data_IF_276966930237
#
_entry.id   IF_276966930237
#
_cell.length_a   1.000
_cell.length_b   1.000
_cell.length_c   1.000
_cell.angle_alpha   90.00
_cell.angle_beta   90.00
_cell.angle_gamma   90.00
#
_symmetry.space_group_name_H-M   'P 1'
#
loop_
_entity.id
_entity.type
_entity.pdbx_description
1 polymer ?
#
# COMPACT_ATOMS: atom_id res chain seq x y z
N UNK A 1 1.20 0.39 -37.69
CA UNK A 1 1.06 1.47 -37.61
C UNK A 1 1.51 2.03 -35.61
N UNK A 2 2.79 2.74 -35.62
CA UNK A 2 3.57 3.00 -34.26
C UNK A 2 2.39 3.51 -33.41
N UNK A 3 1.28 4.35 -33.67
CA UNK A 3 0.62 5.00 -32.40
C UNK A 3 -0.06 4.46 -32.06
N UNK A 4 -0.39 2.91 -32.46
CA UNK A 4 -1.19 1.70 -31.94
C UNK A 4 -0.20 0.94 -30.86
N UNK A 5 0.80 0.82 -30.88
CA UNK A 5 1.93 0.34 -30.46
C UNK A 5 1.84 1.13 -29.43
N UNK A 6 2.34 2.59 -29.59
CA UNK A 6 2.13 3.71 -28.56
C UNK A 6 1.26 3.68 -26.97
N UNK A 7 -0.28 3.98 -28.25
CA UNK A 7 -1.67 3.58 -27.25
C UNK A 7 -1.25 2.60 -26.83
N UNK A 8 -1.35 1.34 -26.80
CA UNK A 8 -1.16 -0.06 -26.20
C UNK A 8 -0.36 -0.03 -24.84
N UNK A 9 0.80 0.77 -25.45
CA UNK A 9 2.25 0.80 -24.17
C UNK A 9 1.79 1.95 -22.70
N UNK A 10 0.79 2.92 -23.64
CA UNK A 10 0.37 3.94 -22.75
C UNK A 10 -0.75 3.15 -21.79
N UNK A 11 -1.42 2.27 -22.75
CA UNK A 11 -2.97 1.88 -21.50
C UNK A 11 -1.98 0.71 -20.78
N UNK A 12 -1.45 -0.26 -21.28
CA UNK A 12 -0.30 -0.97 -20.42
C UNK A 12 0.19 -0.50 -19.10
N UNK A 13 1.04 0.90 -19.61
CA UNK A 13 1.42 1.29 -18.30
C UNK A 13 0.37 1.73 -17.21
N UNK A 14 -0.34 2.46 -17.92
CA UNK A 14 -2.00 2.86 -17.25
C UNK A 14 -2.47 1.60 -16.48
N UNK A 15 -2.65 0.30 -17.35
CA UNK A 15 -2.85 -0.43 -16.01
C UNK A 15 -1.37 -1.30 -15.10
N UNK A 16 -1.65 -0.28 -14.33
CA UNK A 16 -0.42 -0.64 -13.01
C UNK A 16 -1.21 -2.20 -12.92
N UNK A 17 -0.14 -2.74 -12.38
CA UNK A 17 -0.24 -3.91 -11.96
C UNK A 17 -1.72 -3.58 -10.98
N UNK A 18 -2.35 -4.71 -11.42
CA UNK A 18 -3.60 -4.99 -10.21
C UNK A 18 -3.14 -5.93 -9.16
N UNK A 19 -2.78 -5.38 -8.22
CA UNK A 19 -2.75 -6.39 -6.91
C UNK A 19 -3.87 -6.76 -6.68
N UNK A 20 -4.43 -7.73 -6.66
CA UNK A 20 -5.50 -8.38 -6.26
C UNK A 20 -5.75 -7.54 -4.53
N UNK A 21 -6.70 -7.06 -4.74
CA UNK A 21 -6.96 -6.71 -3.82
C UNK A 21 -7.19 -8.40 -2.57
N UNK A 22 -6.35 -7.92 -1.02
CA UNK A 22 -6.33 -9.12 -0.43
C UNK A 22 -7.91 -9.02 0.44
N UNK A 23 -8.66 -10.24 0.19
CA UNK A 23 -9.92 -11.32 0.71
C UNK A 23 -9.26 -12.12 1.75
N UNK A 24 -8.18 -11.80 2.63
CA UNK A 24 -7.97 -12.84 3.49
C UNK A 24 -7.63 -13.91 2.96
N UNK A 25 -7.54 -14.22 1.52
CA UNK A 25 -7.07 -15.35 0.68
C UNK A 25 -5.20 -15.05 0.40
N UNK A 26 -5.16 -16.19 0.45
CA UNK A 26 -3.35 -16.21 -0.06
C UNK A 26 -2.55 -14.91 0.64
N UNK A 27 -2.30 -14.90 2.26
CA UNK A 27 -1.64 -13.57 2.70
C UNK A 27 -0.35 -13.58 2.47
N UNK A 28 0.45 -14.18 2.19
CA UNK A 28 1.74 -14.28 2.21
C UNK A 28 2.12 -14.19 1.09
N UNK A 29 1.55 -14.24 -0.31
CA UNK A 29 1.78 -13.40 -1.73
C UNK A 29 1.51 -12.09 -1.75
N UNK A 30 0.02 -11.25 -1.34
CA UNK A 30 -0.29 -10.00 -1.02
C UNK A 30 0.45 -9.24 -0.03
N UNK A 31 1.33 -9.90 0.95
CA UNK A 31 2.18 -9.38 1.54
C UNK A 31 3.20 -9.35 1.03
N UNK A 32 4.44 -9.97 -0.10
CA UNK A 32 5.26 -10.07 -0.47
C UNK A 32 5.07 -8.61 -1.68
N UNK A 33 4.07 -8.19 -2.47
CA UNK A 33 3.78 -7.21 -2.94
C UNK A 33 3.37 -6.31 -2.12
N UNK A 34 2.44 -6.02 -1.00
CA UNK A 34 2.36 -5.00 -0.64
C UNK A 34 3.48 -4.40 -0.20
N UNK A 35 4.26 -4.60 0.64
CA UNK A 35 5.63 -4.51 1.25
C UNK A 35 6.66 -3.55 -0.50
N UNK A 36 6.71 -4.62 -1.38
CA UNK A 36 7.19 -3.84 -2.47
C UNK A 36 6.71 -2.64 -3.24
N UNK A 37 5.10 -2.09 -3.00
CA UNK A 37 4.55 -1.19 -3.06
C UNK A 37 5.19 -0.20 -2.02
N UNK A 38 4.91 -0.66 -0.92
CA UNK A 38 5.51 0.70 -0.12
C UNK A 38 6.76 1.34 0.02
N UNK A 39 7.44 0.30 -0.27
CA UNK A 39 9.22 0.78 -0.70
C UNK A 39 9.48 1.48 -2.02
N UNK A 40 8.27 1.22 -3.18
CA UNK A 40 8.56 1.82 -4.24
C UNK A 40 8.20 2.95 -3.58
N UNK A 41 6.98 3.07 -2.73
CA UNK A 41 6.67 4.78 -2.76
C UNK A 41 7.48 5.41 -1.50
N UNK A 42 8.42 4.84 -0.97
CA UNK A 42 9.32 5.29 0.07
C UNK A 42 8.08 5.29 1.38
N UNK A 43 7.57 4.49 1.71
CA UNK A 43 6.62 4.65 2.99
C UNK A 43 6.62 3.10 3.67
N UNK A 44 7.38 2.55 3.57
CA UNK A 44 7.82 0.92 4.11
C UNK A 44 7.98 0.90 5.36
N UNK A 45 8.50 2.25 5.97
CA UNK A 45 8.99 2.50 7.61
C UNK A 45 7.98 2.37 8.33
N UNK A 46 6.83 3.13 8.11
CA UNK A 46 5.28 3.59 8.44
C UNK A 46 4.64 2.29 9.31
N UNK A 47 5.09 0.58 8.15
CA UNK A 47 4.66 -0.39 9.00
C UNK A 47 4.82 -1.11 9.86
N UNK A 48 6.11 -0.38 10.28
CA UNK A 48 6.70 -0.93 11.74
C UNK A 48 6.83 0.12 12.65
N UNK A 49 7.51 0.12 13.64
CA UNK A 49 7.36 1.61 14.96
C UNK A 49 8.36 2.70 14.41
N UNK A 50 7.85 3.62 14.44
CA UNK A 50 7.94 5.19 14.57
C UNK A 50 9.14 5.01 15.27
N UNK A 51 10.62 5.12 14.51
CA UNK A 51 11.98 5.50 14.89
C UNK A 51 12.11 6.49 16.18
N UNK A 52 12.76 6.86 16.99
CA UNK A 52 12.35 7.83 17.87
C UNK A 52 13.36 8.93 17.42
N UNK A 53 14.01 8.72 16.73
CA UNK A 53 15.09 9.65 16.39
C UNK A 53 14.26 10.21 15.01
N UNK A 54 13.12 9.99 14.22
CA UNK A 54 12.39 11.08 13.75
C UNK A 54 11.44 11.82 14.14
N UNK A 55 12.05 12.72 14.37
CA UNK A 55 12.12 14.07 15.30
C UNK A 55 10.74 15.07 14.31
N UNK A 56 10.68 14.81 12.98
CA UNK A 56 9.95 15.52 11.98
C UNK A 56 8.04 15.07 11.85
N UNK A 57 7.50 15.29 12.85
CA UNK A 57 6.22 14.75 12.89
C UNK A 57 5.61 14.95 11.89
N UNK A 58 5.31 16.26 10.77
CA UNK A 58 4.89 16.62 9.16
C UNK A 58 5.28 15.65 8.60
N UNK A 59 6.44 14.78 8.20
CA UNK A 59 7.04 14.09 7.19
C UNK A 59 7.13 13.07 8.09
N UNK A 60 6.97 12.32 8.86
CA UNK A 60 6.16 11.39 9.53
C UNK A 60 4.51 10.81 9.41
N UNK A 61 3.97 12.19 9.38
CA UNK A 61 2.83 12.06 9.22
C UNK A 61 2.18 12.07 7.40
N UNK A 62 3.07 12.31 6.70
CA UNK A 62 2.98 12.15 5.26
C UNK A 62 3.50 10.80 4.94
N UNK A 63 4.59 10.32 5.61
CA UNK A 63 4.90 8.40 5.06
C UNK A 63 3.69 7.87 5.75
N UNK A 64 3.05 8.03 7.05
CA UNK A 64 2.02 6.96 7.88
C UNK A 64 0.92 6.85 6.53
N UNK A 65 0.55 8.84 6.74
CA UNK A 65 -0.55 8.84 5.55
C UNK A 65 -0.61 8.11 3.95
N UNK A 66 0.70 8.09 3.52
CA UNK A 66 0.82 7.31 2.20
C UNK A 66 0.69 5.61 2.50
N UNK A 67 1.33 5.55 3.39
CA UNK A 67 1.30 3.73 3.61
C UNK A 67 -0.43 3.36 4.14
N UNK A 68 -1.17 3.94 4.78
CA UNK A 68 -2.27 4.28 4.83
C UNK A 68 -3.03 3.85 3.43
N UNK A 69 -2.70 4.59 2.90
CA UNK A 69 -3.56 5.15 1.38
C UNK A 69 -3.15 3.49 0.42
N UNK A 70 -2.29 3.46 0.46
CA UNK A 70 -1.22 2.27 -0.42
C UNK A 70 -2.37 0.99 0.38
N UNK A 71 -2.46 0.69 1.82
CA UNK A 71 -3.14 -0.09 2.04
C UNK A 71 -4.32 -0.14 2.01
N UNK A 72 -5.20 0.33 1.84
CA UNK A 72 -6.68 1.06 1.47
C UNK A 72 -7.02 0.44 0.41
N UNK A 73 -6.10 0.90 -0.81
CA UNK A 73 -6.12 0.90 -2.37
C UNK A 73 -5.90 -1.07 -2.35
N UNK A 74 -5.30 -1.59 -1.39
CA UNK A 74 -4.79 -3.11 -1.72
C UNK A 74 -5.39 -4.17 -0.87
N UNK A 75 -6.73 -3.34 0.04
CA UNK A 75 -7.69 -4.65 0.46
C UNK A 75 -8.91 -4.39 -0.14
N UNK A 76 -9.42 -5.92 -0.13
CA UNK A 76 -11.20 -5.88 -0.30
C UNK A 76 -12.15 -5.01 0.61
N UNK A 77 -13.17 -4.72 0.50
CA UNK A 77 -14.03 -4.14 1.23
C UNK A 77 -14.52 -4.60 2.57
N UNK A 78 -14.62 -6.13 2.85
CA UNK A 78 -15.08 -6.99 3.76
C UNK A 78 -13.38 -6.62 4.34
N UNK A 79 -12.68 -6.41 3.73
CA UNK A 79 -11.39 -6.39 5.19
C UNK A 79 -11.14 -4.97 5.35
N UNK A 80 -11.72 -4.22 4.76
CA UNK A 80 -11.72 -2.47 5.04
C UNK A 80 -12.50 -2.02 6.32
N UNK A 81 -13.60 -2.89 6.31
CA UNK A 81 -14.76 -2.78 7.59
C UNK A 81 -13.96 -3.09 8.31
N UNK A 82 -12.78 -3.90 8.74
CA UNK A 82 -12.21 -4.67 10.08
C UNK A 82 -11.21 -3.79 10.26
N UNK A 83 -10.95 -2.85 9.65
CA UNK A 83 -9.61 -1.80 10.29
C UNK A 83 -10.13 -0.19 10.66
N UNK A 84 -11.46 -0.14 9.95
CA UNK A 84 -11.94 1.70 9.79
C UNK A 84 -11.54 2.43 10.87
N UNK A 85 -11.27 1.74 12.53
CA UNK A 85 -11.21 2.31 13.27
C UNK A 85 -9.36 2.56 13.67
N UNK A 86 -8.54 1.80 12.59
CA UNK A 86 -6.98 1.72 12.58
C UNK A 86 -6.79 3.46 12.56
N UNK A 87 -6.15 3.88 13.22
CA UNK A 87 -5.10 5.37 12.93
C UNK A 87 -3.94 5.30 12.40
N UNK A 88 -2.92 4.65 12.34
CA UNK A 88 -1.66 4.40 12.02
C UNK A 88 -1.91 2.77 11.22
N UNK A 89 -0.78 2.86 10.21
CA UNK A 89 -0.17 2.27 9.16
C UNK A 89 0.23 0.88 9.69
N UNK A 90 1.20 1.20 10.59
CA UNK A 90 1.27 -0.24 11.70
C UNK A 90 -0.13 -0.60 12.61
N UNK A 91 -0.86 0.01 13.08
CA UNK A 91 -1.25 -0.47 13.65
C UNK A 91 -2.95 -1.27 12.64
N UNK A 92 -3.08 -0.85 11.09
CA UNK A 92 -3.48 -1.43 10.11
C UNK A 92 -2.76 -2.88 10.09
N UNK A 93 -1.65 -2.71 9.67
CA UNK A 93 -0.60 -3.74 9.15
C UNK A 93 -0.76 -4.75 10.02
N UNK A 94 -0.58 -4.36 11.12
CA UNK A 94 -0.83 -5.43 12.65
C UNK A 94 -2.13 -6.61 12.93
N UNK A 95 -2.94 -5.79 12.13
CA UNK A 95 -4.53 -6.33 12.41
C UNK A 95 -4.67 -6.98 10.65
N UNK A 96 -3.44 -6.99 9.95
CA UNK A 96 -4.03 -7.97 8.92
C UNK A 96 -3.19 -9.16 9.43
N UNK A 97 -1.98 -8.78 9.87
CA UNK A 97 -0.89 -10.26 10.08
C UNK A 97 -1.30 -11.15 10.95
#
# INVERSE_FOLDING_TARGET
>A
NSLVQKLIVIVAMAAKFEIEKFNRNNFSFWKLKMKAILRKDKCLAAIGERPAEVTDDSKWDETDGNAIANLHLALADGVLSSIEEKKSAKEIWDHLA
#
